data_IF_126047314942
#
_entry.id   IF_126047314942
#
_cell.length_a   1.000
_cell.length_b   1.000
_cell.length_c   1.000
_cell.angle_alpha   90.00
_cell.angle_beta   90.00
_cell.angle_gamma   90.00
#
_symmetry.space_group_name_H-M   'P 1'
#
loop_
_entity.id
_entity.type
_entity.pdbx_description
1 polymer ?
#
# COMPACT_ATOMS: atom_id res chain seq x y z
N UNK A 1 1.34 -15.54 15.90
CA UNK A 1 1.27 -15.02 14.61
C UNK A 1 -0.39 -14.56 14.58
N UNK A 2 -0.28 -13.40 13.86
CA UNK A 2 -2.12 -12.89 13.50
C UNK A 2 -2.23 -13.86 12.45
N UNK A 3 -3.26 -14.25 12.16
CA UNK A 3 -3.82 -14.75 10.77
C UNK A 3 -4.32 -13.63 10.23
N UNK A 4 -4.03 -13.59 8.50
CA UNK A 4 -3.60 -12.49 7.80
C UNK A 4 -5.08 -11.70 7.48
N UNK A 5 -6.22 -12.42 8.04
CA UNK A 5 -7.40 -11.26 8.02
C UNK A 5 -7.39 -10.57 9.22
N UNK A 6 -6.81 -10.59 10.22
CA UNK A 6 -6.76 -9.60 11.47
C UNK A 6 -5.74 -8.67 11.03
N UNK A 7 -4.57 -9.00 10.74
CA UNK A 7 -3.70 -7.86 9.69
C UNK A 7 -4.34 -7.11 8.59
N UNK A 8 -5.23 -7.71 7.92
CA UNK A 8 -6.03 -6.71 7.13
C UNK A 8 -7.57 -5.62 7.74
N UNK A 9 -7.86 -6.38 8.94
CA UNK A 9 -8.57 -5.82 9.39
C UNK A 9 -7.73 -4.54 10.31
N UNK A 10 -6.27 -4.87 10.60
CA UNK A 10 -5.73 -4.22 11.72
C UNK A 10 -5.07 -2.54 10.65
N UNK A 11 -4.95 -2.97 9.36
CA UNK A 11 -4.74 -1.83 8.15
C UNK A 11 -5.49 -0.90 8.17
N UNK A 12 -6.77 -1.12 8.17
CA UNK A 12 -8.22 -0.80 8.06
C UNK A 12 -7.77 0.26 9.18
N UNK A 13 -8.08 0.07 10.28
CA UNK A 13 -7.93 1.23 11.45
C UNK A 13 -6.79 1.93 11.82
N UNK A 14 -5.32 1.29 11.14
CA UNK A 14 -4.37 2.64 10.96
C UNK A 14 -4.97 4.02 11.11
N UNK A 15 -4.31 4.74 11.35
CA UNK A 15 -4.40 6.12 11.39
C UNK A 15 -3.98 6.37 9.99
N UNK A 16 -4.90 6.41 8.72
CA UNK A 16 -4.63 7.17 7.51
C UNK A 16 -4.44 8.56 7.76
N UNK A 17 -3.53 9.03 7.78
CA UNK A 17 -3.16 10.80 7.60
C UNK A 17 -3.72 11.31 6.06
N UNK A 18 -4.37 12.74 6.57
CA UNK A 18 -4.36 12.96 4.49
C UNK A 18 -3.07 14.15 4.34
N UNK A 19 -2.85 14.08 2.95
CA UNK A 19 -1.72 15.15 2.40
C UNK A 19 -2.15 16.17 2.05
N UNK A 20 -1.63 17.36 1.35
CA UNK A 20 -1.36 18.50 1.40
C UNK A 20 -3.13 18.60 0.03
N UNK A 21 -2.90 17.71 -0.59
CA UNK A 21 -3.85 17.36 -1.46
C UNK A 21 -5.45 16.36 -1.30
N UNK A 22 -5.71 16.49 0.63
CA UNK A 22 -6.68 15.05 0.67
C UNK A 22 -6.51 13.91 0.62
N UNK A 23 -5.79 13.71 0.05
CA UNK A 23 -5.32 12.14 -0.70
C UNK A 23 -4.57 11.53 1.03
N UNK A 24 -5.69 10.37 1.23
CA UNK A 24 -5.51 9.43 2.55
C UNK A 24 -4.25 8.57 2.15
N UNK A 25 -3.16 9.01 3.36
CA UNK A 25 -1.64 8.19 3.12
C UNK A 25 -1.57 7.27 4.40
N UNK A 26 -0.57 6.52 4.22
CA UNK A 26 -0.38 5.47 5.00
C UNK A 26 1.45 4.95 5.54
N UNK A 27 2.11 5.07 6.34
CA UNK A 27 3.31 5.00 6.17
C UNK A 27 3.55 3.89 6.46
N UNK A 28 3.89 2.12 6.36
CA UNK A 28 3.98 1.30 6.74
C UNK A 28 5.14 0.27 6.22
N UNK A 29 6.32 -0.50 6.76
CA UNK A 29 7.05 -1.39 5.94
C UNK A 29 8.07 -0.65 5.31
N UNK A 30 8.56 0.10 5.09
CA UNK A 30 9.36 1.20 4.12
C UNK A 30 8.38 1.56 3.00
N UNK A 31 7.14 1.67 3.05
CA UNK A 31 6.59 2.18 1.86
C UNK A 31 5.99 3.27 2.39
N UNK A 32 5.24 3.90 1.00
CA UNK A 32 4.40 4.93 1.69
C UNK A 32 2.87 4.56 1.04
N UNK A 33 2.03 4.66 1.27
CA UNK A 33 0.68 4.07 0.49
C UNK A 33 -0.28 5.17 0.26
N UNK A 34 -0.79 5.10 -0.58
CA UNK A 34 -1.93 6.11 -0.84
C UNK A 34 -3.08 5.65 -1.36
N UNK A 35 -4.05 5.95 -0.90
CA UNK A 35 -5.44 5.82 -1.47
C UNK A 35 -6.61 7.08 -1.93
N UNK A 36 -7.03 6.79 -2.83
CA UNK A 36 -7.73 8.56 -2.88
C UNK A 36 -8.23 8.03 -4.65
N UNK A 37 -9.50 8.80 -5.07
CA UNK A 37 -10.18 8.70 -5.75
C UNK A 37 -9.20 9.66 -7.47
N UNK A 38 -9.26 8.61 -8.35
CA UNK A 38 -8.89 9.08 -9.65
C UNK A 38 -9.71 8.17 -10.89
N UNK A 39 -10.11 9.47 -11.98
CA UNK A 39 -11.06 9.33 -12.89
C UNK A 39 -12.15 8.18 -12.36
N UNK A 40 -13.08 8.78 -11.42
CA UNK A 40 -14.40 8.54 -10.97
C UNK A 40 -14.05 7.17 -10.22
N UNK A 41 -12.53 6.55 -10.36
CA UNK A 41 -12.82 5.37 -8.84
C UNK A 41 -11.98 5.69 -8.17
N UNK A 42 -12.06 4.32 -6.82
CA UNK A 42 -10.60 4.26 -6.51
C UNK A 42 -9.38 3.98 -6.98
N UNK A 43 -8.59 4.41 -6.32
CA UNK A 43 -7.21 3.60 -6.65
C UNK A 43 -6.25 3.90 -5.62
N UNK A 44 -5.06 2.55 -5.54
CA UNK A 44 -4.13 3.51 -4.45
C UNK A 44 -2.63 3.60 -5.23
N UNK A 45 -2.21 3.53 -4.61
CA UNK A 45 -0.45 4.03 -4.88
C UNK A 45 0.47 3.93 -3.54
N UNK A 46 1.69 2.84 -3.95
CA UNK A 46 2.55 2.39 -3.19
C UNK A 46 3.96 2.73 -3.62
N UNK A 47 4.48 3.60 -3.00
CA UNK A 47 5.88 3.77 -3.36
C UNK A 47 6.83 3.90 -2.05
N UNK A 48 8.24 3.45 -2.63
CA UNK A 48 9.42 3.09 -1.44
C UNK A 48 10.03 4.30 -0.50
N UNK A 49 9.59 4.58 0.59
CA UNK A 49 9.88 5.42 1.38
C UNK A 49 11.74 6.44 0.84
N UNK A 50 12.37 5.00 0.93
CA UNK A 50 14.16 5.61 0.39
C UNK A 50 14.36 5.62 -0.95
N UNK A 51 13.25 5.22 -1.90
CA UNK A 51 13.46 5.87 -3.36
C UNK A 51 12.88 6.73 -4.36
N UNK A 52 13.76 7.19 -4.93
CA UNK A 52 12.79 8.04 -5.98
C UNK A 52 11.30 7.52 -6.22
N UNK A 53 10.24 8.23 -6.37
CA UNK A 53 9.27 7.54 -6.77
C UNK A 53 8.56 6.75 -8.71
N UNK A 54 9.97 7.56 -9.07
CA UNK A 54 10.65 7.48 -10.62
C UNK A 54 10.93 5.91 -10.70
N UNK A 55 11.80 5.44 -9.40
CA UNK A 55 12.13 3.99 -9.07
C UNK A 55 11.35 2.86 -8.65
N UNK A 56 10.31 3.34 -8.04
CA UNK A 56 9.46 2.34 -7.56
C UNK A 56 8.29 2.83 -7.18
N UNK A 57 6.88 2.84 -7.96
CA UNK A 57 5.42 3.34 -8.16
C UNK A 57 4.73 1.69 -8.39
N UNK A 58 4.32 1.51 -7.81
CA UNK A 58 2.81 0.34 -8.15
C UNK A 58 1.76 0.98 -7.34
N UNK A 59 1.14 0.77 -8.22
CA UNK A 59 -0.16 1.71 -9.11
C UNK A 59 -1.57 0.36 -9.18
N UNK A 60 -2.84 0.53 -8.70
CA UNK A 60 -4.00 -0.06 -8.96
C UNK A 60 -5.09 0.86 -8.83
N UNK A 61 -6.09 0.64 -9.41
CA UNK A 61 -7.14 1.06 -9.89
C UNK A 61 -8.81 0.62 -10.07
N UNK A 62 -9.62 0.99 -10.18
CA UNK A 62 -11.42 0.48 -10.50
C UNK A 62 -11.76 0.33 -9.27
N UNK A 63 -11.07 0.65 -8.06
CA UNK A 63 -12.14 0.06 -6.51
C UNK A 63 -13.29 1.15 -6.28
N UNK A 64 -14.24 0.26 -5.96
CA UNK A 64 -15.49 0.56 -5.75
C UNK A 64 -15.65 1.52 -4.15
N UNK A 65 -14.15 1.40 -3.77
CA UNK A 65 -14.67 2.44 -2.60
C UNK A 65 -13.48 2.63 -1.76
N UNK A 66 -12.82 2.84 -1.46
CA UNK A 66 -11.66 3.63 0.05
C UNK A 66 -11.34 2.51 0.58
N UNK A 67 -12.05 1.68 1.04
CA UNK A 67 -11.53 0.53 1.98
C UNK A 67 -11.70 -0.35 0.85
N UNK A 68 -11.80 -0.86 -0.31
CA UNK A 68 -11.52 -1.62 -1.18
C UNK A 68 -10.03 -1.26 -1.74
N UNK A 69 -9.99 -0.49 -2.30
CA UNK A 69 -8.52 0.23 -2.43
C UNK A 69 -7.40 0.00 -1.31
N UNK A 70 -7.62 0.54 -0.10
CA UNK A 70 -6.54 0.31 1.06
C UNK A 70 -6.26 -1.38 1.42
N UNK A 71 -7.63 -2.19 1.06
CA UNK A 71 -7.24 -3.50 1.38
C UNK A 71 -6.57 -4.41 0.05
N UNK A 72 -6.58 -3.89 -1.09
CA UNK A 72 -6.10 -3.65 -1.96
C UNK A 72 -4.26 -4.06 -1.84
N UNK A 73 -3.91 -2.69 -1.71
CA UNK A 73 -2.89 -2.24 -1.36
C UNK A 73 -2.47 -2.99 0.21
N UNK A 74 -2.96 -3.54 1.15
CA UNK A 74 -2.21 -4.34 1.87
C UNK A 74 -1.62 -5.63 1.76
N UNK A 75 -2.73 -6.14 0.49
CA UNK A 75 -2.20 -7.29 -0.08
C UNK A 75 -0.87 -7.30 -1.10
N UNK A 76 -1.00 -5.98 -1.85
CA UNK A 76 0.18 -5.61 -2.80
C UNK A 76 1.55 -4.84 -2.19
N UNK A 77 1.35 -4.79 -0.80
CA UNK A 77 2.51 -4.51 0.16
C UNK A 77 2.67 -6.08 0.44
N UNK A 78 1.98 -6.96 0.79
CA UNK A 78 2.44 -8.14 1.47
C UNK A 78 3.16 -9.16 0.47
N UNK A 79 2.39 -8.69 -0.18
CA UNK A 79 2.90 -9.39 -1.66
C UNK A 79 5.04 -9.08 -2.05
N UNK A 80 4.58 -7.74 -2.16
CA UNK A 80 5.74 -7.02 -2.31
C UNK A 80 7.05 -7.31 -1.42
N UNK A 81 6.82 -7.27 0.03
CA UNK A 81 7.58 -7.56 1.21
C UNK A 81 7.70 -9.56 0.74
N UNK A 82 7.10 -9.98 0.55
CA UNK A 82 7.59 -11.57 0.25
C UNK A 82 8.66 -11.49 -0.73
N UNK A 83 8.30 -11.18 -1.92
CA UNK A 83 9.10 -11.04 -3.16
C UNK A 83 10.59 -10.37 -2.63
N UNK A 84 10.38 -9.23 -1.88
CA UNK A 84 11.46 -8.77 -1.20
C UNK A 84 12.30 -9.41 -0.49
N UNK A 85 11.80 -9.85 0.34
CA UNK A 85 12.58 -11.46 0.94
C UNK A 85 13.13 -12.43 0.18
N UNK A 86 12.34 -12.61 -1.00
CA UNK A 86 12.68 -13.55 -1.70
C UNK A 86 14.31 -13.62 -2.28
N UNK A 87 14.34 -12.32 -2.89
CA UNK A 87 15.31 -11.72 -3.46
C UNK A 87 16.77 -11.39 -2.94
N UNK A 88 15.91 -10.81 -1.06
CA UNK A 88 17.29 -11.18 -0.21
C UNK A 88 18.06 -12.12 0.28
N UNK A 89 17.39 -13.35 -0.14
CA UNK A 89 17.55 -14.57 0.23
C UNK A 89 18.36 -15.85 -0.87
N UNK A 90 18.45 -14.69 -2.08
CA UNK A 90 19.36 -15.48 -3.32
C UNK A 90 20.86 -14.81 -3.86
N UNK A 91 20.74 -13.06 -2.82
CA UNK A 91 22.21 -12.72 -2.76
C UNK A 91 23.18 -13.25 -1.32
N UNK A 92 22.68 -13.90 -0.65
CA UNK A 92 23.17 -14.45 0.40
C UNK A 92 24.10 -15.82 0.28
#
# INVERSE_FOLDING_TARGET
MHSREVKRQQWLTRPWRRDAAGRAYLRADGYYVLSYIHEGAWRYEIRKINRSPREFCLMSDGYRSGMASRLAAFDAITELMRADTVRLSEVA
#
